data_IF_618375383670
#
_entry.id   IF_618375383670
#
_cell.length_a   1.000
_cell.length_b   1.000
_cell.length_c   1.000
_cell.angle_alpha   90.00
_cell.angle_beta   90.00
_cell.angle_gamma   90.00
#
_symmetry.space_group_name_H-M   'P 1'
#
loop_
_entity.id
_entity.type
_entity.pdbx_description
1 polymer ?
#
# COMPACT_ATOMS: atom_id res chain seq x y z
N UNK A 1 -13.44 2.88 -2.30
CA UNK A 1 -12.65 2.10 -3.41
C UNK A 1 -10.98 1.97 -2.47
N UNK A 2 -10.50 1.41 -3.47
CA UNK A 2 -9.05 0.98 -2.98
C UNK A 2 -8.23 1.86 -1.93
N UNK A 3 -7.98 3.02 -2.34
CA UNK A 3 -7.47 4.40 -1.87
C UNK A 3 -8.08 4.81 -0.47
N UNK A 4 -9.71 4.55 -0.30
CA UNK A 4 -10.31 5.04 0.58
C UNK A 4 -9.99 4.14 1.70
N UNK A 5 -10.08 2.52 1.56
CA UNK A 5 -9.91 1.72 2.60
C UNK A 5 -8.27 2.00 3.37
N UNK A 6 -7.20 2.12 2.10
CA UNK A 6 -5.89 2.47 2.17
C UNK A 6 -5.73 3.81 3.49
N UNK A 7 -6.85 4.83 3.07
CA UNK A 7 -6.96 6.34 3.76
C UNK A 7 -7.46 5.81 5.20
N UNK A 8 -8.49 5.52 5.28
CA UNK A 8 -8.78 5.24 6.03
C UNK A 8 -8.56 4.41 7.70
N UNK A 9 -7.46 3.46 6.80
CA UNK A 9 -6.62 2.71 7.79
C UNK A 9 -5.58 3.52 8.12
N UNK A 10 -4.62 3.69 7.16
CA UNK A 10 -3.86 4.82 7.37
C UNK A 10 -4.02 5.74 8.98
N UNK A 11 -5.02 6.55 8.66
CA UNK A 11 -5.56 7.50 9.97
C UNK A 11 -5.79 7.48 10.91
N UNK A 12 -6.84 6.03 11.13
CA UNK A 12 -7.10 5.49 11.98
C UNK A 12 -5.62 4.86 13.00
N UNK A 13 -4.83 4.52 12.28
CA UNK A 13 -3.74 3.71 13.14
C UNK A 13 -2.84 4.74 13.58
N UNK A 14 -2.27 5.68 12.75
CA UNK A 14 -1.74 7.26 13.27
C UNK A 14 -2.59 8.13 14.41
N UNK A 15 -3.81 8.34 14.08
CA UNK A 15 -4.24 8.48 15.60
C UNK A 15 -4.27 8.48 16.44
N UNK A 16 -4.82 6.69 16.63
CA UNK A 16 -4.46 5.78 17.54
C UNK A 16 -2.87 5.73 18.62
N UNK A 17 -2.41 5.91 17.43
CA UNK A 17 -1.03 5.48 18.07
C UNK A 17 0.12 6.20 18.14
N UNK A 18 -0.07 7.34 17.25
CA UNK A 18 0.93 8.47 17.16
C UNK A 18 2.35 8.07 16.54
N UNK A 19 2.71 7.37 15.93
CA UNK A 19 3.60 6.40 15.24
C UNK A 19 4.69 7.66 15.18
N UNK A 20 5.57 7.29 15.62
CA UNK A 20 7.19 8.00 14.66
C UNK A 20 6.82 7.90 13.02
N UNK A 21 6.94 6.77 12.73
CA UNK A 21 6.94 6.27 11.22
C UNK A 21 5.72 5.37 11.06
N UNK A 22 4.98 5.45 9.91
CA UNK A 22 3.96 4.58 9.64
C UNK A 22 3.88 4.72 7.92
N UNK A 23 3.84 3.21 7.62
CA UNK A 23 3.15 2.82 6.27
C UNK A 23 2.21 2.17 5.79
N UNK A 24 1.03 2.31 5.41
CA UNK A 24 0.28 1.27 4.92
C UNK A 24 0.07 0.97 3.10
N UNK A 25 0.46 -0.47 3.06
CA UNK A 25 0.12 -0.54 1.64
C UNK A 25 -0.95 -1.46 1.98
N UNK A 26 -2.01 -1.72 0.80
CA UNK A 26 -2.45 -2.22 0.59
C UNK A 26 -2.77 -3.34 -1.27
N UNK A 27 -2.25 -4.53 -0.92
CA UNK A 27 -2.62 -5.08 -2.10
C UNK A 27 -3.68 -5.90 -2.59
N UNK A 28 -4.03 -5.85 -3.52
CA UNK A 28 -5.74 -5.98 -3.68
C UNK A 28 -5.09 -7.04 -5.27
N UNK A 29 -6.01 -8.16 -5.16
CA UNK A 29 -6.33 -9.02 -6.88
C UNK A 29 -7.06 -8.14 -7.56
N UNK A 30 -6.87 -8.35 -8.77
CA UNK A 30 -6.94 -7.71 -10.22
C UNK A 30 -8.61 -7.84 -10.64
N UNK A 31 -9.18 -6.91 -11.06
CA UNK A 31 -10.52 -6.72 -11.13
C UNK A 31 -10.36 -6.14 -12.92
N UNK A 32 -11.39 -7.08 -13.88
CA UNK A 32 -10.32 -6.41 -15.55
C UNK A 32 -9.26 -6.21 -15.83
N UNK A 33 -8.45 -7.31 -15.05
CA UNK A 33 -7.19 -7.49 -15.67
C UNK A 33 -6.35 -6.38 -15.13
N UNK A 34 -6.25 -5.23 -14.67
CA UNK A 34 -5.86 -4.81 -13.14
C UNK A 34 -5.89 -4.55 -12.00
N UNK A 35 -4.77 -4.46 -11.29
CA UNK A 35 -4.72 -4.33 -9.70
C UNK A 35 -4.84 -2.32 -9.36
N UNK A 36 -5.14 -2.31 -8.66
CA UNK A 36 -4.88 -0.92 -7.65
C UNK A 36 -4.56 -1.32 -6.25
N UNK A 37 -2.80 -0.93 -6.30
CA UNK A 37 -2.64 -1.45 -5.05
C UNK A 37 -1.85 0.33 -3.81
N UNK A 38 -3.05 0.84 -3.60
CA UNK A 38 -2.58 2.33 -3.24
C UNK A 38 -1.77 1.78 -1.69
N UNK A 39 -0.59 3.15 -1.03
CA UNK A 39 0.70 3.18 -0.86
C UNK A 39 -0.20 4.21 0.06
N UNK A 40 0.09 4.60 1.28
CA UNK A 40 -0.04 5.51 2.03
C UNK A 40 1.18 5.85 3.18
N UNK A 41 1.96 6.65 3.27
CA UNK A 41 3.23 6.81 4.34
C UNK A 41 3.64 8.04 4.68
N UNK A 42 3.90 8.47 5.86
CA UNK A 42 4.55 9.60 6.87
C UNK A 42 5.73 9.97 6.21
N UNK A 43 6.64 9.04 5.18
CA UNK A 43 7.55 8.86 4.99
C UNK A 43 7.92 8.66 3.51
N UNK A 44 8.68 8.90 2.75
CA UNK A 44 9.00 8.35 1.29
C UNK A 44 10.02 7.42 1.43
N UNK A 45 10.74 7.29 2.70
CA UNK A 45 11.89 6.27 2.61
C UNK A 45 11.12 5.29 3.19
N UNK A 46 10.30 4.98 3.64
CA UNK A 46 9.48 3.81 3.71
C UNK A 46 8.78 2.85 2.75
N UNK A 47 9.32 3.56 2.04
CA UNK A 47 8.22 2.58 0.22
C UNK A 47 9.67 2.00 -0.15
N UNK A 48 9.41 0.89 -0.20
CA UNK A 48 10.16 -0.46 -0.91
C UNK A 48 10.36 0.04 -2.37
N UNK A 49 11.89 -0.25 -3.46
CA UNK A 49 12.09 -0.39 -4.75
C UNK A 49 11.11 -1.23 -4.85
N UNK A 50 10.63 -2.11 -4.75
CA UNK A 50 10.27 -3.08 -5.55
C UNK A 50 8.56 -3.26 -5.42
N UNK A 51 8.01 -1.91 -4.80
CA UNK A 51 6.67 -1.32 -5.27
C UNK A 51 6.37 -0.57 -6.62
N UNK A 52 7.44 -0.06 -7.03
CA UNK A 52 7.68 0.79 -8.18
C UNK A 52 9.08 0.29 -9.76
N UNK A 53 9.42 -0.52 -8.76
CA UNK A 53 10.72 -1.49 -9.98
C UNK A 53 9.78 -1.93 -11.21
N UNK A 54 10.21 -1.32 -12.52
CA UNK A 54 9.27 -1.63 -14.24
C UNK A 54 10.25 -3.02 -14.68
N UNK A 55 11.34 -3.64 -14.35
CA UNK A 55 12.04 -4.49 -14.56
C UNK A 55 12.11 -5.70 -13.98
N UNK A 56 10.88 -5.65 -12.72
CA UNK A 56 10.74 -7.07 -12.08
C UNK A 56 9.15 -7.00 -12.20
N UNK A 57 8.63 -7.69 -12.86
CA UNK A 57 6.96 -8.51 -13.34
C UNK A 57 6.77 -8.40 -11.88
N UNK A 58 5.38 -7.48 -11.92
CA UNK A 58 4.38 -7.91 -10.59
C UNK A 58 3.64 -9.17 -10.42
N UNK A 59 3.85 -10.23 -9.66
CA UNK A 59 3.93 -11.67 -9.71
C UNK A 59 2.77 -11.67 -8.38
N UNK A 60 1.67 -12.09 -8.88
CA UNK A 60 0.44 -12.64 -7.75
C UNK A 60 1.38 -12.97 -6.30
N UNK A 61 1.35 -12.29 -5.74
CA UNK A 61 1.83 -13.17 -4.26
C UNK A 61 0.90 -14.09 -3.64
N UNK A 62 0.80 -15.30 -2.99
CA UNK A 62 0.08 -16.28 -2.07
C UNK A 62 -0.90 -15.51 -1.32
N UNK A 63 -0.92 -13.78 -0.76
CA UNK A 63 -1.77 -13.33 0.08
C UNK A 63 -2.77 -12.00 -0.91
N UNK A 64 -2.52 -12.50 -2.06
CA UNK A 64 -3.31 -11.58 -3.20
C UNK A 64 -3.97 -12.33 -4.49
#
# INVERSE_FOLDING_TARGET
FHEEICETIFTRLNNTFEPRSLMVACLYVRRGGWDINPIRTTHEYLIDEFFWDHTVPWIKTLRQ
#
